data_IF_884253694243
#
_entry.id   IF_884253694243
#
_cell.length_a   1.000
_cell.length_b   1.000
_cell.length_c   1.000
_cell.angle_alpha   90.00
_cell.angle_beta   90.00
_cell.angle_gamma   90.00
#
_symmetry.space_group_name_H-M   'P 1'
#
loop_
_entity.id
_entity.type
_entity.pdbx_description
1 polymer ?
#
# COMPACT_ATOMS: atom_id res chain seq x y z
N UNK A 1 21.21 11.08 5.02
CA UNK A 1 19.81 10.94 5.28
C UNK A 1 19.75 11.57 3.63
N UNK A 2 18.62 10.97 3.37
CA UNK A 2 17.93 11.56 1.83
C UNK A 2 16.51 12.27 2.03
N UNK A 3 16.22 12.10 3.75
CA UNK A 3 14.93 12.76 4.23
C UNK A 3 13.62 11.84 3.71
N UNK A 4 13.70 10.76 2.63
CA UNK A 4 12.90 9.95 2.31
C UNK A 4 12.67 8.42 2.20
N UNK A 5 14.13 7.46 2.41
CA UNK A 5 14.32 6.69 2.23
C UNK A 5 13.80 5.99 3.67
N UNK A 6 12.59 5.00 3.90
CA UNK A 6 12.54 4.35 4.92
C UNK A 6 12.95 3.05 5.66
N UNK A 7 13.25 2.55 5.97
CA UNK A 7 14.11 1.00 6.38
C UNK A 7 13.32 0.96 7.75
N UNK A 8 13.60 -0.41 7.79
CA UNK A 8 13.08 -1.04 8.85
C UNK A 8 14.13 -1.20 10.20
N UNK A 9 13.97 -1.57 11.48
CA UNK A 9 15.02 -1.15 12.36
C UNK A 9 16.07 -2.05 11.82
N UNK A 10 15.32 -3.75 12.03
CA UNK A 10 16.18 -4.65 11.92
C UNK A 10 16.70 -4.75 10.51
N UNK A 11 16.60 -4.11 9.53
CA UNK A 11 16.71 -4.20 8.25
C UNK A 11 16.61 -5.76 7.76
N UNK A 12 15.30 -6.42 7.88
CA UNK A 12 14.59 -7.05 7.18
C UNK A 12 14.42 -7.27 5.71
N UNK A 13 13.66 -7.71 5.43
CA UNK A 13 13.09 -7.65 3.93
C UNK A 13 11.57 -7.26 4.38
N UNK A 14 11.12 -6.44 3.36
CA UNK A 14 9.66 -5.66 3.43
C UNK A 14 9.21 -5.76 1.87
N UNK A 15 8.00 -5.54 1.95
CA UNK A 15 7.27 -5.85 0.72
C UNK A 15 5.88 -5.32 1.08
N UNK A 16 5.20 -4.27 -0.15
CA UNK A 16 4.19 -3.69 0.00
C UNK A 16 3.20 -3.98 -1.45
N UNK A 17 1.92 -3.89 -0.84
CA UNK A 17 0.90 -3.50 -2.20
C UNK A 17 -0.14 -2.95 -1.97
N UNK A 18 -0.55 -1.88 -2.82
CA UNK A 18 -1.98 -0.71 -2.61
C UNK A 18 -2.86 -0.71 -3.72
N UNK A 19 -4.08 -0.85 -3.21
CA UNK A 19 -5.57 -0.74 -4.05
C UNK A 19 -6.26 0.61 -3.50
N UNK A 20 -6.49 1.40 -4.75
CA UNK A 20 -7.53 2.52 -3.95
C UNK A 20 -8.72 1.45 -4.05
N UNK A 21 -9.64 1.90 -3.17
CA UNK A 21 -11.05 1.40 -3.15
C UNK A 21 -12.34 2.56 -3.16
N UNK A 22 -13.28 2.10 -3.55
CA UNK A 22 -14.58 2.55 -3.55
C UNK A 22 -15.66 2.04 -2.90
N UNK A 23 -16.17 2.68 -1.77
CA UNK A 23 -17.08 1.98 -0.97
C UNK A 23 -18.41 2.51 -1.65
N UNK A 24 -19.19 1.17 -2.14
CA UNK A 24 -20.55 1.13 -2.56
C UNK A 24 -21.71 0.66 -1.56
N UNK A 25 -23.59 0.89 -2.00
CA UNK A 25 -23.65 0.49 -1.09
C UNK A 25 -24.42 -1.01 -0.89
N UNK A 26 -23.72 -1.68 -1.88
CA UNK A 26 -23.51 -3.63 -1.73
C UNK A 26 -22.14 -3.56 -1.35
N UNK A 27 -21.05 -2.94 -1.49
CA UNK A 27 -20.12 -3.37 -0.74
C UNK A 27 -18.74 -2.79 -1.60
N UNK A 28 -17.88 -3.24 -2.03
CA UNK A 28 -16.40 -2.53 -2.71
C UNK A 28 -15.99 -2.87 -4.04
N UNK A 29 -15.51 -1.32 -4.85
CA UNK A 29 -15.08 -1.75 -6.19
C UNK A 29 -13.38 -1.51 -5.64
N UNK A 30 -12.51 -2.25 -6.41
CA UNK A 30 -11.21 -1.74 -6.61
C UNK A 30 -11.05 -0.97 -7.63
N UNK A 31 -10.30 0.61 -7.35
CA UNK A 31 -10.53 1.39 -8.53
C UNK A 31 -9.07 1.19 -9.44
N UNK A 32 -8.21 0.46 -8.92
CA UNK A 32 -6.44 0.11 -9.51
C UNK A 32 -6.75 -1.67 -10.07
N UNK A 33 -7.06 -2.26 -9.68
CA UNK A 33 -6.99 -3.78 -10.65
C UNK A 33 -6.51 -3.44 -11.97
N UNK A 34 -5.37 -5.12 -12.86
CA UNK A 34 -5.06 -4.85 -13.73
C UNK A 34 -5.76 -4.49 -14.94
#
# INVERSE_FOLDING_TARGET
>A
DDGWTVVTKDRKWTAQFEHTLLVTESGVDILTQP
#
